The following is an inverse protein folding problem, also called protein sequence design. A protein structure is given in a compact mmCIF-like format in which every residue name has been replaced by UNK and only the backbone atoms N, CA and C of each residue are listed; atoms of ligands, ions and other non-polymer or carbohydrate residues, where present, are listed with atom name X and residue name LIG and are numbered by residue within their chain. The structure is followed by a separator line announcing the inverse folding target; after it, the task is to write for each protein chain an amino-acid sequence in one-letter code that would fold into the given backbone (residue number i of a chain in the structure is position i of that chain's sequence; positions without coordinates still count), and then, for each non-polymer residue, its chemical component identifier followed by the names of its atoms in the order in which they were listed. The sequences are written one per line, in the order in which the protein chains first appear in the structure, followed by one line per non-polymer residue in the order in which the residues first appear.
data_IF_212007717697
#
_entry.id   IF_212007717697
#
_cell.length_a   1.000
_cell.length_b   1.000
_cell.length_c   1.000
_cell.angle_alpha   90.00
_cell.angle_beta   90.00
_cell.angle_gamma   90.00
#
_symmetry.space_group_name_H-M   'P 1'
#
loop_
_entity.id
_entity.type
_entity.pdbx_description
1 polymer ?
#
# COMPACT_ATOMS: atom_id res chain seq x y z
N UNK A 1 9.02 -2.27 -43.63
CA UNK A 1 10.23 -2.89 -42.56
C UNK A 1 9.35 -1.45 -41.58
N UNK A 2 9.52 -1.94 -40.16
CA UNK A 2 8.54 -3.26 -39.79
C UNK A 2 7.81 -2.78 -38.29
N UNK A 3 6.95 -3.24 -38.27
CA UNK A 3 5.88 -3.73 -37.24
C UNK A 3 6.26 -3.08 -36.50
N UNK A 4 5.03 -2.00 -35.82
CA UNK A 4 4.57 -1.76 -34.44
C UNK A 4 4.47 -3.17 -33.64
N UNK A 5 5.53 -3.04 -32.45
CA UNK A 5 5.17 -4.00 -31.80
C UNK A 5 4.28 -3.58 -30.37
N UNK A 6 3.04 -4.43 -30.90
CA UNK A 6 1.85 -3.67 -29.96
C UNK A 6 2.24 -4.87 -28.98
N UNK A 7 2.61 -4.01 -27.58
CA UNK A 7 2.93 -4.60 -26.40
C UNK A 7 1.28 -5.46 -25.83
N UNK A 8 1.76 -6.64 -26.10
CA UNK A 8 0.46 -7.29 -25.57
C UNK A 8 0.37 -7.24 -24.30
N UNK A 9 -0.05 -5.90 -23.07
CA UNK A 9 0.09 -6.54 -21.71
C UNK A 9 -1.00 -7.59 -21.55
N UNK A 10 -0.17 -8.70 -20.42
CA UNK A 10 -1.19 -9.48 -20.39
C UNK A 10 -2.65 -9.20 -19.53
N UNK A 11 -3.34 -10.10 -20.11
CA UNK A 11 -5.07 -9.97 -19.71
C UNK A 11 -4.65 -10.16 -18.70
N UNK A 12 -5.38 -9.85 -17.33
CA UNK A 12 -5.20 -10.68 -16.26
C UNK A 12 -6.85 -11.04 -16.18
N UNK A 13 -6.39 -12.28 -15.57
CA UNK A 13 -7.22 -13.50 -15.72
C UNK A 13 -8.85 -13.00 -14.52
N UNK A 14 -8.25 -12.39 -13.35
CA UNK A 14 -9.16 -11.73 -12.59
C UNK A 14 -9.00 -10.46 -12.40
N UNK A 15 -10.00 -9.50 -11.69
CA UNK A 15 -9.85 -8.11 -11.12
C UNK A 15 -8.41 -8.34 -10.41
N UNK A 16 -7.69 -6.80 -10.03
CA UNK A 16 -6.94 -6.58 -9.85
C UNK A 16 -7.02 -6.36 -8.28
N UNK A 17 -7.33 -7.00 -7.05
CA UNK A 17 -6.93 -6.25 -5.62
C UNK A 17 -5.55 -6.34 -5.26
N UNK A 18 -6.05 -4.70 -4.28
CA UNK A 18 -5.22 -4.11 -3.45
C UNK A 18 -5.48 -4.25 -2.10
N UNK A 19 -4.70 -4.52 -1.14
CA UNK A 19 -4.67 -4.76 0.03
C UNK A 19 -4.48 -3.52 0.52
N UNK A 20 -5.17 -2.82 1.78
CA UNK A 20 -4.92 -1.47 1.88
C UNK A 20 -4.56 -1.38 3.40
N UNK A 21 -3.34 -1.54 3.59
CA UNK A 21 -3.28 -2.07 5.67
C UNK A 21 -3.04 -0.56 6.21
N UNK A 22 -3.29 -0.68 7.57
CA UNK A 22 -3.41 0.48 8.24
C UNK A 22 -2.83 -0.04 9.51
N UNK A 23 -1.75 0.31 9.68
CA UNK A 23 -1.00 -0.03 11.32
C UNK A 23 -1.53 0.63 12.29
N UNK A 24 -0.11 0.51 13.34
CA UNK A 24 -0.55 1.06 14.75
C UNK A 24 -1.26 2.63 14.75
N UNK A 25 -2.05 2.87 15.83
CA UNK A 25 -2.31 3.98 15.95
C UNK A 25 -2.98 5.00 15.34
N UNK A 26 -3.64 4.14 13.93
CA UNK A 26 -4.10 4.83 12.48
C UNK A 26 -5.81 5.43 12.71
N UNK A 27 -6.67 4.77 13.61
CA UNK A 27 -8.23 5.15 14.47
C UNK A 27 -7.92 6.28 15.10
N UNK A 28 -6.67 7.10 15.56
CA UNK A 28 -6.41 8.29 16.08
C UNK A 28 -6.62 9.13 15.32
N UNK A 29 -6.75 9.37 13.54
CA UNK A 29 -6.28 10.09 12.53
C UNK A 29 -7.42 11.49 12.50
N UNK A 30 -8.33 11.42 13.03
CA UNK A 30 -9.45 12.44 12.99
C UNK A 30 -9.31 13.41 14.87
N UNK A 31 -7.87 12.91 14.84
CA UNK A 31 -7.96 13.69 16.92
C UNK A 31 -6.65 14.40 16.88
N UNK A 32 -6.32 14.40 15.45
CA UNK A 32 -4.89 14.26 15.01
C UNK A 32 -5.03 16.24 14.18
N UNK A 33 -3.50 16.90 15.08
CA UNK A 33 -3.58 18.22 14.45
C UNK A 33 -3.47 18.63 12.99
N UNK A 34 -5.01 19.09 12.40
CA UNK A 34 -5.21 19.28 10.97
C UNK A 34 -4.47 19.28 10.11
N UNK A 35 -3.23 20.60 10.22
CA UNK A 35 -2.10 21.19 9.77
C UNK A 35 -1.27 20.01 9.44
N UNK A 36 -0.89 18.90 10.31
CA UNK A 36 -0.11 17.69 10.07
C UNK A 36 -0.64 16.52 9.22
N UNK A 37 -2.36 16.47 9.34
CA UNK A 37 -2.68 15.15 8.93
C UNK A 37 -3.38 15.52 7.71
N UNK A 38 -3.81 16.72 7.58
CA UNK A 38 -5.09 17.22 6.35
C UNK A 38 -6.24 17.55 6.96
N UNK A 39 -7.52 17.09 5.71
CA UNK A 39 -8.81 17.27 5.81
C UNK A 39 -9.45 16.42 6.29
N UNK A 40 -8.81 14.68 5.89
CA UNK A 40 -8.97 13.32 6.27
C UNK A 40 -9.87 13.54 7.65
N UNK A 41 -10.85 13.46 8.01
CA UNK A 41 -11.28 13.38 9.59
C UNK A 41 -11.40 11.88 10.12
N UNK A 42 -11.28 11.01 9.42
CA UNK A 42 -11.18 9.48 10.00
C UNK A 42 -10.32 8.13 9.42
N UNK A 43 -10.06 7.30 9.94
CA UNK A 43 -9.65 6.29 8.66
C UNK A 43 -10.78 5.65 8.12
N UNK A 44 -11.83 5.72 8.30
CA UNK A 44 -12.89 5.52 7.62
C UNK A 44 -13.15 6.13 6.15
N UNK A 45 -12.67 7.80 6.45
CA UNK A 45 -13.18 8.49 5.49
C UNK A 45 -11.93 7.95 4.82
N UNK A 46 -10.51 7.89 4.73
CA UNK A 46 -9.17 7.71 4.40
C UNK A 46 -9.33 6.51 3.28
N UNK A 47 -10.13 5.28 4.32
CA UNK A 47 -10.59 4.04 3.29
C UNK A 47 -11.25 4.30 1.95
N UNK A 48 -12.84 4.96 2.54
CA UNK A 48 -13.58 5.52 1.33
C UNK A 48 -13.30 5.95 0.17
N UNK A 49 -12.11 7.19 0.15
CA UNK A 49 -11.57 8.44 -0.61
C UNK A 49 -10.33 7.44 -1.34
N UNK A 50 -10.28 6.24 -0.76
CA UNK A 50 -8.82 5.11 -1.45
C UNK A 50 -9.91 3.94 -2.25
N UNK A 51 -10.58 3.72 -1.87
CA UNK A 51 -11.38 2.74 -2.92
C UNK A 51 -12.37 3.37 -4.15
N UNK A 52 -13.15 4.46 -3.77
CA UNK A 52 -13.43 5.56 -4.90
C UNK A 52 -12.20 5.58 -5.95
N UNK A 53 -11.02 6.12 -5.26
CA UNK A 53 -9.83 5.74 -6.62
C UNK A 53 -9.96 4.19 -7.25
N UNK A 54 -9.57 3.35 -6.41
CA UNK A 54 -9.71 2.15 -7.06
C UNK A 54 -10.58 1.73 -7.88
N UNK A 55 -11.68 2.09 -7.91
CA UNK A 55 -13.28 1.70 -8.69
C UNK A 55 -12.56 2.48 -9.71
N UNK A 56 -12.16 3.64 -10.15
CA UNK A 56 -12.47 4.33 -10.94
C UNK A 56 -10.76 3.99 -11.59
N UNK A 57 -9.81 3.48 -11.11
CA UNK A 57 -9.01 2.68 -11.47
C UNK A 57 -8.80 1.51 -12.46
N UNK A 58 -10.35 0.61 -12.18
CA UNK A 58 -10.80 -0.77 -12.49
C UNK A 58 -9.96 -1.94 -11.29
N UNK A 59 -9.75 -1.40 -10.06
CA UNK A 59 -9.66 -2.36 -8.88
C UNK A 59 -9.92 -2.44 -7.77
N UNK A 60 -10.03 -3.60 -7.14
CA UNK A 60 -10.57 -3.59 -5.82
C UNK A 60 -9.97 -3.17 -4.99
N UNK A 61 -10.08 -2.65 -4.03
CA UNK A 61 -8.80 -2.08 -2.83
C UNK A 61 -9.88 -2.84 -1.48
N UNK A 62 -8.96 -3.35 -0.80
CA UNK A 62 -9.67 -4.45 0.73
C UNK A 62 -8.87 -3.56 1.69
N UNK A 63 -9.46 -2.72 2.46
CA UNK A 63 -9.04 -2.05 3.22
C UNK A 63 -8.83 -2.97 4.76
N UNK A 64 -7.76 -3.22 5.43
CA UNK A 64 -7.87 -3.29 6.88
C UNK A 64 -6.90 -2.72 7.62
N UNK A 65 -7.29 -2.99 9.07
CA UNK A 65 -6.43 -2.09 9.92
C UNK A 65 -6.98 -2.94 11.46
N UNK A 66 -5.36 -3.05 11.75
CA UNK A 66 -5.15 -3.47 13.47
C UNK A 66 -4.49 -2.47 14.59
N UNK A 67 -4.36 -3.00 15.72
CA UNK A 67 -3.15 -2.17 16.44
C UNK A 67 -2.93 -3.31 16.47
N UNK A 68 -3.00 -4.89 16.33
CA UNK A 68 -2.13 -5.59 17.04
C UNK A 68 -1.20 -6.39 15.51
N UNK A 69 0.25 -6.23 15.85
CA UNK A 69 0.77 -6.77 15.46
C UNK A 69 0.70 -8.04 14.11
N UNK A 70 0.18 -9.38 15.21
CA UNK A 70 -0.63 -10.52 14.87
C UNK A 70 -1.20 -10.62 14.00
N UNK A 71 -2.15 -9.52 13.72
CA UNK A 71 -3.57 -9.43 13.14
C UNK A 71 -3.42 -9.13 12.11
N UNK A 72 -2.55 -8.06 11.76
CA UNK A 72 -1.75 -7.89 10.72
C UNK A 72 -0.87 -8.84 9.92
N UNK A 73 -0.16 -9.53 10.54
CA UNK A 73 0.85 -10.48 9.92
C UNK A 73 -0.64 -11.68 9.25
N UNK A 74 -1.27 -12.13 10.14
CA UNK A 74 -2.10 -13.18 10.05
C UNK A 74 -3.40 -12.71 8.90
N UNK A 75 -3.73 -11.31 8.81
CA UNK A 75 -3.75 -10.84 7.45
C UNK A 75 -3.30 -11.22 6.17
N UNK A 76 -1.83 -10.43 6.41
CA UNK A 76 -1.37 -10.60 4.94
C UNK A 76 -0.99 -11.90 4.51
N UNK A 77 -0.69 -13.20 5.57
CA UNK A 77 -0.72 -14.71 5.21
C UNK A 77 -1.96 -15.21 4.54
N UNK A 78 -3.10 -14.84 5.26
CA UNK A 78 -4.26 -15.52 4.50
C UNK A 78 -4.55 -14.93 3.04
N UNK A 79 -4.61 -13.91 2.78
CA UNK A 79 -4.80 -13.49 1.60
C UNK A 79 -4.29 -13.79 0.49
N UNK A 80 -4.63 -15.18 -0.36
CA UNK A 80 -4.33 -15.58 -1.30
C UNK A 80 -4.83 -14.84 -2.32
N UNK A 81 -5.26 -13.99 -2.81
CA UNK A 81 -5.83 -13.09 -3.40
C UNK A 81 -5.72 -11.94 -3.79
N UNK A 82 -5.06 -11.28 -3.26
CA UNK A 82 -4.36 -10.19 -2.97
C UNK A 82 -3.35 -9.61 -4.08
N UNK A 83 -3.08 -9.04 -5.13
CA UNK A 83 -2.29 -9.00 -5.56
C UNK A 83 -0.80 -8.18 -5.51
N UNK A 84 -1.22 -7.33 -4.65
CA UNK A 84 -0.71 -5.73 -4.16
C UNK A 84 -0.74 -5.57 -2.52
N UNK A 85 -0.08 -4.67 -1.90
CA UNK A 85 -0.26 -3.91 -0.73
C UNK A 85 -0.03 -2.48 -0.80
N UNK A 86 -0.75 -1.71 -0.51
CA UNK A 86 -0.72 -0.44 -0.04
C UNK A 86 -0.59 -0.07 1.79
N UNK A 87 0.40 0.15 2.42
CA UNK A 87 0.99 -0.20 3.69
C UNK A 87 1.12 1.70 4.36
N UNK A 88 0.59 1.49 5.09
CA UNK A 88 0.65 2.52 5.99
C UNK A 88 1.17 2.14 7.58
N UNK A 89 2.05 1.55 7.79
CA UNK A 89 2.61 1.04 9.24
C UNK A 89 1.90 1.35 10.62
N UNK A 90 1.52 2.44 10.65
CA UNK A 90 1.55 3.53 11.85
C UNK A 90 2.87 3.57 12.64
N UNK A 91 2.86 3.33 14.26
CA UNK A 91 3.77 3.44 14.80
C UNK A 91 4.57 2.30 14.58
N UNK A 92 4.38 1.28 13.88
CA UNK A 92 5.19 0.09 13.12
C UNK A 92 6.64 0.18 12.69
N UNK A 93 6.18 1.34 12.16
CA UNK A 93 7.95 1.43 10.99
C UNK A 93 8.97 1.40 12.03
N UNK A 94 9.05 2.03 12.98
CA UNK A 94 10.15 1.66 13.97
C UNK A 94 10.71 0.19 14.15
N UNK A 95 9.56 -0.49 14.49
CA UNK A 95 10.02 -1.75 14.65
C UNK A 95 9.24 -3.23 14.42
N UNK A 96 8.12 -3.08 13.27
CA UNK A 96 7.45 -3.81 13.01
C UNK A 96 8.03 -4.89 11.71
N UNK A 97 9.02 -5.46 12.04
CA UNK A 97 10.09 -6.69 11.39
C UNK A 97 9.17 -7.77 11.21
N UNK A 98 8.37 -8.71 12.23
CA UNK A 98 7.54 -9.30 11.54
C UNK A 98 6.79 -9.29 10.98
N UNK A 99 5.42 -7.84 10.49
CA UNK A 99 4.67 -7.14 9.61
C UNK A 99 5.15 -7.17 7.95
N UNK A 100 6.87 -6.48 8.24
CA UNK A 100 7.49 -6.39 6.89
C UNK A 100 8.32 -8.12 6.61
N UNK A 101 8.41 -8.96 7.49
CA UNK A 101 8.55 -10.43 6.95
C UNK A 101 7.41 -11.16 6.13
N UNK A 102 6.46 -10.70 6.59
CA UNK A 102 5.36 -11.35 6.04
C UNK A 102 5.01 -10.41 4.73
N UNK A 103 4.82 -8.90 4.56
CA UNK A 103 4.88 -8.54 3.58
C UNK A 103 5.67 -9.02 2.42
N UNK A 104 7.42 -9.45 2.84
CA UNK A 104 8.21 -10.14 2.15
C UNK A 104 8.35 -11.29 1.32
N UNK A 105 7.35 -12.04 2.22
CA UNK A 105 7.36 -13.41 2.24
C UNK A 105 6.01 -13.67 1.38
N UNK A 106 4.90 -12.86 0.86
CA UNK A 106 4.05 -13.05 0.58
C UNK A 106 3.94 -12.76 -1.33
N UNK A 107 5.51 -12.65 -1.42
CA UNK A 107 6.20 -12.06 -2.73
C UNK A 107 5.57 -11.27 -3.66
N UNK A 108 4.11 -10.19 -2.92
CA UNK A 108 3.31 -9.23 -3.65
C UNK A 108 4.42 -7.93 -3.22
N UNK A 109 4.18 -7.03 -4.53
CA UNK A 109 4.84 -5.79 -4.41
C UNK A 109 4.07 -4.93 -3.74
N UNK A 110 4.56 -4.28 -2.90
CA UNK A 110 3.85 -3.47 -1.60
C UNK A 110 4.78 -1.66 -1.67
N UNK A 111 3.60 -0.78 -1.54
CA UNK A 111 3.97 0.49 -1.39
C UNK A 111 3.99 0.75 0.24
N UNK A 112 4.52 1.14 0.46
CA UNK A 112 5.08 2.36 1.95
C UNK A 112 4.77 3.63 1.77
N UNK A 113 3.69 4.24 2.66
CA UNK A 113 2.84 4.94 2.51
C UNK A 113 2.86 5.53 4.07
N UNK A 114 3.16 7.17 3.88
CA UNK A 114 3.26 8.15 5.81
C UNK A 114 2.00 9.23 5.59
N UNK A 115 1.57 9.73 6.14
CA UNK A 115 1.11 10.74 6.17
C UNK A 115 1.87 12.23 6.28
N UNK A 116 2.83 11.86 7.00
CA UNK A 116 3.78 12.69 7.30
C UNK A 116 5.28 12.51 6.51
N UNK A 117 6.27 13.21 6.91
CA UNK A 117 7.42 12.87 6.73
C UNK A 117 8.08 12.35 7.45
N UNK A 118 8.10 10.47 7.92
CA UNK A 118 9.03 10.57 8.72
C UNK A 118 10.78 10.53 9.10
N UNK A 119 11.30 10.47 8.22
CA UNK A 119 12.58 11.31 7.61
C UNK A 119 13.03 12.18 8.51
N UNK A 120 12.10 13.19 8.50
CA UNK A 120 12.43 14.46 8.81
C UNK A 120 12.78 14.54 10.81
N UNK A 121 12.46 12.98 11.07
CA UNK A 121 12.75 12.66 12.69
C UNK A 121 14.06 12.28 12.68
N UNK A 122 15.11 12.15 11.45
CA UNK A 122 16.34 11.57 11.85
C UNK A 122 16.19 9.73 11.82
N UNK A 123 15.07 9.31 11.46
CA UNK A 123 15.10 7.82 11.83
C UNK A 123 14.22 7.65 10.42
N UNK A 124 14.77 5.90 9.96
CA UNK A 124 14.43 5.01 8.68
C UNK A 124 13.58 4.25 9.24
N UNK A 125 12.59 4.07 8.12
CA UNK A 125 11.38 2.67 8.84
C UNK A 125 11.96 1.57 8.23
N UNK A 126 12.06 0.27 8.59
CA UNK A 126 12.59 -0.90 8.65
C UNK A 126 11.65 -1.68 7.46
N UNK A 127 10.46 -0.62 6.89
CA UNK A 127 9.58 -0.96 5.54
C UNK A 127 10.44 -1.17 4.46
N UNK A 128 10.75 0.24 4.69
CA UNK A 128 11.54 0.53 3.57
C UNK A 128 12.38 0.14 2.19
N UNK A 129 13.13 -0.58 2.99
CA UNK A 129 14.35 -1.36 2.32
C UNK A 129 14.02 -2.73 1.80
N UNK A 130 12.90 -3.25 1.95
CA UNK A 130 12.35 -4.08 1.17
C UNK A 130 10.65 -3.53 0.11
N UNK A 131 10.08 -2.66 -0.03
CA UNK A 131 9.32 -1.50 -0.29
C UNK A 131 9.37 -1.47 -2.12
N UNK A 132 8.74 -1.90 -2.36
CA UNK A 132 9.00 -1.71 -4.08
C UNK A 132 8.46 0.05 -4.38
N UNK A 133 7.88 1.03 -3.62
CA UNK A 133 8.16 2.10 -3.52
C UNK A 133 7.29 2.81 -2.07
N UNK A 134 8.17 3.93 -1.67
CA UNK A 134 7.64 4.72 -0.55
C UNK A 134 7.14 5.91 -0.77
N UNK A 135 5.90 6.15 -0.16
CA UNK A 135 5.30 7.91 -0.27
C UNK A 135 4.76 8.44 0.79
N UNK A 136 5.91 9.46 1.28
CA UNK A 136 5.80 9.89 2.56
C UNK A 136 5.13 11.86 2.30
N UNK A 137 4.65 12.12 3.64
CA UNK A 137 4.30 13.90 3.88
C UNK A 137 3.62 14.61 3.21
N UNK A 138 2.53 13.33 1.92
CA UNK A 138 1.63 13.91 1.27
C UNK A 138 0.29 13.63 2.57
N UNK A 139 0.14 13.39 3.08
CA UNK A 139 -1.07 12.99 3.64
C UNK A 139 -1.89 11.91 3.41
N UNK A 140 -2.99 12.25 3.44
CA UNK A 140 -4.32 11.14 2.45
C UNK A 140 -4.07 11.41 0.65
N UNK A 141 -3.27 12.58 -0.19
CA UNK A 141 -3.00 12.55 -0.81
C UNK A 141 -1.56 11.80 -1.79
N UNK A 142 -0.85 11.17 -0.72
CA UNK A 142 0.44 9.84 -0.87
C UNK A 142 -0.87 8.71 -1.02
N UNK A 143 -1.54 8.21 -0.63
CA UNK A 143 -2.04 6.69 -0.51
C UNK A 143 -3.13 7.02 -1.86
N UNK A 144 -3.39 8.10 -2.60
CA UNK A 144 -3.44 8.16 -3.72
C UNK A 144 -3.04 8.26 -5.23
N UNK A 145 -2.16 8.93 -4.69
CA UNK A 145 -0.57 8.43 -5.33
C UNK A 145 0.07 7.35 -5.59
N UNK A 146 0.40 6.44 -4.39
CA UNK A 146 0.83 5.34 -4.56
C UNK A 146 0.16 4.08 -5.06
N UNK A 147 -1.67 4.33 -4.78
CA UNK A 147 -2.34 3.60 -5.89
C UNK A 147 -2.06 3.54 -7.27
N UNK A 148 -2.06 5.00 -7.46
CA UNK A 148 -2.49 5.15 -9.03
C UNK A 148 -0.83 4.84 -9.34
N UNK A 149 0.03 4.87 -9.13
CA UNK A 149 1.50 4.05 -9.32
C UNK A 149 1.57 2.81 -9.29
N UNK A 150 1.22 2.11 -8.06
CA UNK A 150 1.38 0.36 -8.20
C UNK A 150 0.83 0.06 -9.18
N UNK A 151 -1.16 0.84 -9.60
CA UNK A 151 -1.93 0.36 -10.28
C UNK A 151 -1.34 0.33 -11.83
N UNK A 152 -0.85 1.10 -12.14
CA UNK A 152 0.01 1.57 -13.32
C UNK A 152 0.64 0.00 -13.54
N UNK A 153 1.65 0.24 -12.69
CA UNK A 153 2.72 -0.75 -12.67
C UNK A 153 2.65 -2.31 -13.16
N UNK A 154 1.43 -2.66 -11.98
CA UNK A 154 0.58 -4.02 -12.02
C UNK A 154 0.05 -3.98 -13.55
N UNK A 155 -0.60 -3.24 -13.97
CA UNK A 155 -1.45 -3.56 -15.02
C UNK A 155 -0.20 -3.34 -16.70
N UNK A 156 0.88 -2.82 -15.93
CA UNK A 156 1.79 -2.74 -17.58
C UNK A 156 2.69 -4.27 -17.12
N UNK A 157 2.17 -5.18 -16.42
CA UNK A 157 3.21 -6.55 -15.62
C UNK A 157 4.51 -6.46 -15.03
N UNK A 158 4.86 -5.01 -14.80
CA UNK A 158 6.48 -4.77 -14.53
C UNK A 158 6.46 -5.06 -13.26
N UNK A 159 5.47 -5.48 -12.32
CA UNK A 159 5.34 -6.07 -11.13
C UNK A 159 5.44 -7.24 -11.33
N UNK A 160 5.13 -8.15 -11.94
CA UNK A 160 4.67 -9.23 -12.07
C UNK A 160 6.09 -9.97 -11.71
N UNK A 161 6.14 -11.03 -10.78
CA UNK A 161 7.60 -11.74 -10.38
C UNK A 161 7.54 -12.72 -11.82
N UNK A 162 9.01 -12.90 -11.78
CA UNK A 162 9.64 -14.24 -12.73
C UNK A 162 9.57 -14.92 -12.06
N UNK A 163 8.65 -16.23 -12.27
CA UNK A 163 8.70 -17.35 -11.04
C UNK A 163 10.17 -18.28 -10.93
N UNK A 164 10.97 -17.14 -11.26
CA UNK A 164 12.36 -18.11 -10.72
C UNK A 164 13.47 -16.94 -10.17
N UNK A 165 13.22 -16.47 -9.02
CA UNK A 165 14.55 -16.39 -7.90
C UNK A 165 14.36 -16.52 -6.54
#
# INVERSE_FOLDING_TARGET
MTAQEISHSPQLTHPIRVGLLNGLNMTSLGRRDKNIYGTIGSLQELEDVVRDLGLKLGVEVVPYHSNHEGDLVDFIEAQTDIDAFLINPGGLWAFGEPTKLALHQSRKPFVEVHFANIYATGHDSVFTSVATGTVMGFRHFGYLGALVALVEELKAGRLAKDEAS
#
